data_IF_718652209058
#
_entry.id   IF_718652209058
#
_cell.length_a   1.000
_cell.length_b   1.000
_cell.length_c   1.000
_cell.angle_alpha   90.00
_cell.angle_beta   90.00
_cell.angle_gamma   90.00
#
_symmetry.space_group_name_H-M   'P 1'
#
loop_
_entity.id
_entity.type
_entity.pdbx_description
1 polymer ?
#
# COMPACT_ATOMS: atom_id res chain seq x y z
N UNK A 1 -68.57 27.59 -3.78
CA UNK A 1 -68.39 26.50 -4.12
C UNK A 1 -66.98 26.30 -5.10
N UNK A 2 -65.98 25.73 -3.58
CA UNK A 2 -66.01 24.21 -3.97
C UNK A 2 -65.69 23.47 -5.62
N UNK A 3 -64.45 23.21 -5.47
CA UNK A 3 -64.04 21.88 -4.99
C UNK A 3 -62.42 22.02 -5.49
N UNK A 4 -61.69 21.94 -4.22
CA UNK A 4 -59.86 21.47 -3.79
C UNK A 4 -59.47 20.38 -4.16
N UNK A 5 -59.50 19.64 -5.42
CA UNK A 5 -58.96 18.19 -5.39
C UNK A 5 -56.93 18.48 -5.52
N UNK A 6 -57.05 18.18 -4.09
CA UNK A 6 -55.64 17.43 -3.66
C UNK A 6 -55.40 15.84 -4.15
N UNK A 7 -54.36 15.43 -5.25
CA UNK A 7 -53.76 14.90 -5.40
C UNK A 7 -52.41 14.74 -4.20
N UNK A 8 -52.84 13.66 -3.81
CA UNK A 8 -51.43 13.19 -2.65
C UNK A 8 -51.18 12.11 -3.79
N UNK A 9 -50.17 12.24 -4.11
CA UNK A 9 -49.19 11.20 -4.51
C UNK A 9 -48.45 10.87 -4.02
N UNK A 10 -48.50 9.49 -3.66
CA UNK A 10 -47.29 8.92 -2.96
C UNK A 10 -46.51 7.68 -3.64
N UNK A 11 -45.12 8.46 -3.68
CA UNK A 11 -44.20 8.23 -4.51
C UNK A 11 -43.39 7.35 -3.08
N UNK A 12 -43.61 5.80 -3.30
CA UNK A 12 -42.86 4.74 -2.54
C UNK A 12 -41.98 3.90 -3.43
N UNK A 13 -40.59 3.71 -3.20
CA UNK A 13 -40.03 3.10 -4.26
C UNK A 13 -39.09 3.66 -4.96
N UNK A 14 -37.62 3.44 -4.78
CA UNK A 14 -37.18 2.28 -4.34
C UNK A 14 -35.53 3.02 -4.25
N UNK A 15 -35.36 2.82 -2.43
CA UNK A 15 -34.10 2.96 -1.93
C UNK A 15 -33.02 1.87 -2.08
N UNK A 16 -32.81 1.51 -3.53
CA UNK A 16 -31.58 0.78 -3.92
C UNK A 16 -30.19 0.62 -2.81
N UNK A 17 -30.71 0.26 -1.86
CA UNK A 17 -29.49 -0.03 -0.87
C UNK A 17 -28.39 -1.06 -1.58
N UNK A 18 -26.95 -0.27 -2.55
CA UNK A 18 -26.05 -0.83 -2.49
C UNK A 18 -25.50 -1.38 -1.14
N UNK A 19 -25.75 -2.63 -0.48
CA UNK A 19 -25.17 -3.30 0.43
C UNK A 19 -23.79 -3.45 -0.40
N UNK A 20 -22.57 -2.86 -0.68
CA UNK A 20 -21.09 -3.22 -0.68
C UNK A 20 -20.96 -3.77 1.08
N UNK A 21 -21.09 -4.61 0.88
CA UNK A 21 -20.15 -5.78 2.28
C UNK A 21 -18.89 -5.91 1.71
N UNK A 22 -18.69 -4.80 2.40
CA UNK A 22 -17.27 -4.72 2.51
C UNK A 22 -17.03 -5.42 3.81
N UNK A 23 -16.63 -6.85 3.25
CA UNK A 23 -15.63 -7.82 4.23
C UNK A 23 -14.57 -7.11 4.41
N UNK A 24 -14.51 -6.40 5.88
CA UNK A 24 -13.37 -5.81 6.37
C UNK A 24 -12.42 -7.44 6.96
N UNK A 25 -11.59 -7.99 6.14
CA UNK A 25 -10.60 -8.96 6.64
C UNK A 25 -9.81 -8.18 7.30
N UNK A 26 -9.93 -8.63 9.07
CA UNK A 26 -8.78 -7.69 9.88
C UNK A 26 -7.73 -8.39 9.32
N UNK A 27 -7.32 -7.65 8.94
CA UNK A 27 -5.51 -7.66 8.87
C UNK A 27 -4.32 -7.95 9.76
N UNK A 28 -5.10 -7.74 10.87
CA UNK A 28 -4.28 -7.79 12.34
C UNK A 28 -4.01 -8.92 13.11
N UNK A 29 -4.61 -10.16 12.65
CA UNK A 29 -4.28 -11.42 13.24
C UNK A 29 -3.18 -11.77 12.46
N UNK A 30 -2.12 -11.66 12.98
CA UNK A 30 -0.59 -11.75 12.34
C UNK A 30 -0.91 -13.17 13.34
N UNK A 31 -0.52 -14.43 12.30
CA UNK A 31 -0.75 -15.86 13.15
C UNK A 31 0.72 -16.02 13.70
N UNK A 32 0.64 -15.85 14.64
CA UNK A 32 1.88 -16.14 15.82
C UNK A 32 2.27 -17.51 15.76
N UNK A 33 3.02 -17.96 14.84
CA UNK A 33 3.94 -19.14 14.96
C UNK A 33 4.48 -19.50 16.05
N UNK A 34 3.67 -20.03 17.27
CA UNK A 34 4.35 -20.51 18.73
C UNK A 34 5.35 -21.98 17.88
N UNK A 35 6.54 -21.68 18.02
CA UNK A 35 7.78 -22.74 18.22
C UNK A 35 7.24 -23.84 19.00
N UNK A 36 6.69 -24.55 18.68
CA UNK A 36 6.22 -26.28 19.53
C UNK A 36 5.68 -26.89 18.54
N UNK A 37 6.60 -27.89 18.75
CA UNK A 37 6.67 -29.51 17.74
C UNK A 37 5.92 -29.83 16.23
N UNK A 38 7.26 -30.01 15.76
CA UNK A 38 7.55 -31.21 14.85
C UNK A 38 5.72 -31.41 13.92
N UNK A 39 5.46 -30.22 13.12
CA UNK A 39 4.63 -30.57 11.51
C UNK A 39 5.85 -29.28 10.38
N UNK A 40 6.57 -30.71 9.75
CA UNK A 40 6.33 -30.08 8.84
C UNK A 40 5.63 -28.87 7.84
N UNK A 41 5.63 -27.86 7.52
CA UNK A 41 4.99 -27.14 6.61
C UNK A 41 4.09 -27.97 5.66
N UNK A 42 3.09 -28.33 5.41
CA UNK A 42 2.76 -29.41 3.71
C UNK A 42 2.89 -28.43 2.81
N UNK A 43 3.94 -29.62 1.88
CA UNK A 43 4.63 -28.71 1.16
C UNK A 43 4.15 -29.10 -0.70
N UNK A 44 2.90 -29.82 0.15
CA UNK A 44 2.13 -30.49 -1.32
C UNK A 44 0.70 -30.37 -0.92
N UNK A 45 -0.08 -29.48 -1.90
CA UNK A 45 -1.46 -30.29 -1.28
C UNK A 45 -1.83 -31.10 -2.75
N UNK A 46 -2.58 -32.28 -2.08
CA UNK A 46 -2.80 -33.17 -3.40
C UNK A 46 -4.04 -32.93 -4.17
N UNK A 47 -4.26 -32.89 -5.53
CA UNK A 47 -5.37 -32.25 -6.57
C UNK A 47 -6.47 -33.38 -7.05
N UNK A 48 -7.28 -33.92 -6.46
CA UNK A 48 -7.94 -35.55 -7.19
C UNK A 48 -8.43 -35.07 -8.83
N UNK A 49 -7.53 -35.43 -9.30
CA UNK A 49 -8.62 -35.47 -10.64
C UNK A 49 -10.04 -36.34 -11.08
N UNK A 50 -10.28 -36.79 -10.09
CA UNK A 50 -11.74 -37.14 -10.03
C UNK A 50 -12.75 -35.99 -9.29
N UNK A 51 -11.80 -34.80 -8.94
CA UNK A 51 -13.40 -33.84 -8.68
C UNK A 51 -12.73 -32.86 -9.39
N UNK A 52 -13.47 -32.53 -10.63
CA UNK A 52 -13.21 -31.23 -11.76
C UNK A 52 -13.88 -30.11 -11.35
N UNK A 53 -13.75 -30.11 -10.02
CA UNK A 53 -14.21 -28.37 -9.41
C UNK A 53 -12.91 -28.44 -9.11
N UNK A 54 -12.37 -29.21 -7.67
CA UNK A 54 -11.18 -28.54 -7.38
C UNK A 54 -9.99 -28.72 -8.38
N UNK A 55 -9.86 -29.86 -8.94
CA UNK A 55 -9.14 -29.72 -10.08
C UNK A 55 -8.95 -28.48 -10.87
N UNK A 56 -9.85 -28.07 -11.62
CA UNK A 56 -10.62 -26.65 -12.10
C UNK A 56 -9.62 -25.27 -11.21
N UNK A 57 -10.06 -25.37 -9.99
CA UNK A 57 -9.54 -24.76 -9.46
C UNK A 57 -8.23 -24.17 -8.90
N UNK A 58 -7.71 -25.38 -8.47
CA UNK A 58 -5.96 -25.56 -8.82
C UNK A 58 -5.48 -25.14 -9.68
N UNK A 59 -5.75 -25.52 -10.65
CA UNK A 59 -5.34 -24.93 -12.05
C UNK A 59 -5.60 -23.51 -12.12
N UNK A 60 -6.25 -22.85 -12.04
CA UNK A 60 -6.74 -21.57 -12.40
C UNK A 60 -5.89 -20.42 -11.43
N UNK A 61 -5.88 -21.04 -10.19
CA UNK A 61 -5.18 -20.53 -8.90
C UNK A 61 -3.74 -20.76 -9.20
N UNK A 62 -2.88 -21.79 -9.95
CA UNK A 62 -1.79 -22.05 -10.09
C UNK A 62 -1.54 -20.81 -11.20
N UNK A 63 -2.06 -20.99 -13.06
CA UNK A 63 -2.43 -20.51 -14.22
C UNK A 63 -2.07 -18.87 -13.54
N UNK A 64 -3.20 -18.12 -12.48
CA UNK A 64 -2.59 -16.77 -12.12
C UNK A 64 -1.51 -16.45 -11.19
N UNK A 65 -1.04 -17.68 -10.44
CA UNK A 65 0.25 -17.05 -9.77
C UNK A 65 1.73 -17.22 -10.66
N UNK A 66 1.54 -18.01 -11.57
CA UNK A 66 2.57 -17.82 -12.74
C UNK A 66 2.56 -16.76 -13.70
N UNK A 67 1.38 -16.33 -13.92
CA UNK A 67 1.19 -14.96 -14.70
C UNK A 67 1.61 -14.31 -14.41
N UNK A 68 1.20 -13.78 -12.60
CA UNK A 68 1.89 -12.68 -11.69
C UNK A 68 2.76 -12.65 -11.92
N UNK A 69 4.01 -14.33 -11.32
CA UNK A 69 5.53 -13.97 -11.41
C UNK A 69 5.81 -13.67 -12.78
N UNK A 70 5.13 -13.83 -13.86
CA UNK A 70 5.76 -13.39 -14.93
C UNK A 70 5.94 -12.03 -15.21
N UNK A 71 4.64 -11.18 -15.45
CA UNK A 71 4.50 -9.94 -14.96
C UNK A 71 5.57 -8.80 -14.39
N UNK A 72 5.62 -9.74 -13.07
CA UNK A 72 6.81 -9.08 -12.28
C UNK A 72 8.15 -9.43 -12.73
N UNK A 73 8.17 -10.22 -13.41
CA UNK A 73 9.83 -10.25 -14.13
C UNK A 73 10.13 -9.60 -15.72
N UNK A 74 8.59 -9.06 -16.20
CA UNK A 74 8.87 -8.59 -17.29
C UNK A 74 9.11 -6.83 -16.71
N UNK A 75 8.51 -6.37 -15.75
CA UNK A 75 8.15 -5.46 -14.97
C UNK A 75 9.65 -5.19 -14.59
N UNK A 76 10.26 -5.90 -13.75
CA UNK A 76 11.78 -6.15 -13.55
C UNK A 76 12.79 -5.55 -14.35
N UNK A 77 12.73 -6.35 -15.25
CA UNK A 77 13.66 -6.11 -16.92
C UNK A 77 13.35 -4.88 -17.56
N UNK A 78 12.01 -3.93 -17.39
CA UNK A 78 12.07 -2.98 -17.84
C UNK A 78 12.57 -2.10 -17.11
N UNK A 79 12.56 -2.49 -15.31
CA UNK A 79 13.34 -1.69 -14.46
C UNK A 79 14.73 -1.43 -14.93
N UNK A 80 15.32 -2.50 -14.81
CA UNK A 80 16.80 -2.96 -15.23
C UNK A 80 17.07 -2.15 -16.66
N UNK A 81 16.26 -2.10 -17.19
CA UNK A 81 16.87 -1.50 -18.55
C UNK A 81 16.97 0.04 -18.37
N UNK A 82 16.04 0.63 -17.94
CA UNK A 82 15.75 2.36 -17.95
C UNK A 82 16.75 2.73 -16.71
N UNK A 83 17.44 1.81 -15.60
CA UNK A 83 18.60 2.47 -14.78
C UNK A 83 17.35 2.54 -13.62
N UNK A 84 16.18 2.09 -13.06
CA UNK A 84 15.68 2.54 -12.11
C UNK A 84 15.42 1.41 -10.93
N UNK A 85 16.93 1.84 -10.20
CA UNK A 85 17.30 0.80 -9.21
C UNK A 85 16.23 0.56 -8.11
N UNK A 86 15.62 1.18 -7.48
CA UNK A 86 14.63 1.46 -6.71
C UNK A 86 13.24 0.55 -6.93
N UNK A 87 12.84 0.60 -8.00
CA UNK A 87 11.58 -0.10 -8.87
C UNK A 87 11.88 -0.86 -9.40
N UNK A 88 13.35 -1.77 -9.86
CA UNK A 88 13.78 -3.10 -9.77
C UNK A 88 13.85 -4.22 -8.09
N UNK A 89 14.63 -3.12 -7.27
CA UNK A 89 14.28 -3.54 -6.10
C UNK A 89 13.02 -4.41 -5.76
N UNK A 90 12.27 -3.40 -5.94
CA UNK A 90 11.15 -3.08 -5.60
C UNK A 90 10.25 -4.65 -5.75
N UNK A 91 10.59 -4.64 -7.56
CA UNK A 91 9.98 -6.00 -8.18
C UNK A 91 10.48 -6.97 -7.64
N UNK A 92 12.20 -7.42 -7.53
CA UNK A 92 12.37 -8.53 -7.27
C UNK A 92 12.00 -8.65 -5.45
N UNK A 93 11.85 -7.57 -4.51
CA UNK A 93 11.20 -8.51 -3.28
C UNK A 93 9.91 -8.69 -3.27
N UNK A 94 9.01 -8.03 -4.55
CA UNK A 94 7.55 -8.94 -4.52
C UNK A 94 7.64 -10.05 -5.27
N UNK A 95 8.53 -10.68 -6.69
CA UNK A 95 8.73 -11.86 -6.81
C UNK A 95 8.85 -12.50 -5.96
N UNK A 96 9.74 -12.60 -4.50
CA UNK A 96 10.64 -13.38 -4.08
C UNK A 96 8.93 -13.09 -2.81
N UNK A 97 8.30 -12.41 -2.21
CA UNK A 97 7.28 -12.22 -1.69
C UNK A 97 6.11 -13.43 -2.43
N UNK A 98 6.05 -13.62 -3.68
CA UNK A 98 4.84 -14.08 -4.55
C UNK A 98 5.41 -15.92 -3.62
N UNK A 99 6.79 -16.15 -4.23
CA UNK A 99 7.56 -17.39 -4.12
C UNK A 99 7.66 -18.09 -2.20
N UNK A 100 7.84 -17.09 -1.69
CA UNK A 100 7.68 -17.26 0.06
C UNK A 100 6.34 -17.67 0.47
N UNK A 101 4.97 -16.66 -0.29
CA UNK A 101 4.01 -16.54 0.31
C UNK A 101 3.36 -18.10 0.10
N UNK A 102 3.51 -18.67 -1.07
CA UNK A 102 3.33 -20.21 -1.41
C UNK A 102 4.15 -21.02 -1.31
N UNK A 103 4.30 -21.52 -0.61
CA UNK A 103 5.43 -22.34 0.03
C UNK A 103 5.08 -24.12 -0.29
N UNK A 104 4.24 -24.25 -1.06
CA UNK A 104 3.51 -25.78 -0.95
C UNK A 104 2.88 -25.66 -2.98
N UNK A 105 3.19 -26.82 -3.24
CA UNK A 105 2.94 -26.79 -4.71
C UNK A 105 1.68 -27.50 -4.58
N UNK A 106 1.05 -27.36 -6.28
CA UNK A 106 -0.01 -28.22 -6.29
C UNK A 106 0.01 -29.46 -7.03
N UNK A 107 -0.21 -31.04 -6.16
CA UNK A 107 -0.08 -32.16 -7.11
C UNK A 107 -1.27 -32.64 -7.63
N UNK A 108 -0.80 -33.02 -8.49
CA UNK A 108 -1.93 -33.69 -9.66
C UNK A 108 -2.68 -32.80 -10.86
N UNK A 109 -2.47 -31.78 -11.01
CA UNK A 109 -2.21 -30.57 -12.05
C UNK A 109 -1.24 -30.79 -12.72
N UNK A 110 -1.74 -30.30 -14.19
CA UNK A 110 -0.70 -30.35 -15.22
C UNK A 110 0.05 -28.93 -15.13
N UNK A 111 1.01 -29.42 -15.84
CA UNK A 111 2.04 -28.18 -15.67
C UNK A 111 0.89 -26.28 -16.61
N UNK A 112 1.27 -25.50 -15.42
CA UNK A 112 0.78 -24.08 -15.25
C UNK A 112 1.76 -23.33 -16.27
N UNK A 113 1.35 -22.74 -17.45
CA UNK A 113 1.87 -22.16 -18.56
C UNK A 113 2.07 -20.62 -18.17
N UNK A 114 2.71 -19.54 -18.52
CA UNK A 114 2.44 -18.36 -18.47
C UNK A 114 1.42 -17.80 -19.59
N UNK A 115 0.49 -16.98 -19.85
CA UNK A 115 -0.01 -16.21 -21.00
C UNK A 115 1.41 -15.78 -21.88
N UNK A 116 1.23 -16.32 -22.77
CA UNK A 116 2.37 -15.87 -23.84
C UNK A 116 1.83 -14.14 -24.43
N UNK A 117 2.85 -13.62 -24.48
CA UNK A 117 2.49 -12.34 -25.46
C UNK A 117 3.68 -11.13 -24.89
N UNK A 118 4.25 -11.18 -23.71
CA UNK A 118 4.64 -9.69 -22.87
C UNK A 118 6.10 -9.41 -23.34
N UNK A 119 6.18 -8.46 -23.70
CA UNK A 119 7.87 -7.82 -23.58
C UNK A 119 7.87 -6.38 -23.44
N UNK A 120 9.55 -6.26 -23.36
CA UNK A 120 9.56 -4.54 -22.41
C UNK A 120 9.76 -3.82 -23.71
N UNK A 121 9.96 -4.41 -24.86
CA UNK A 121 10.52 -3.73 -26.02
C UNK A 121 9.59 -2.69 -26.65
N UNK A 122 8.46 -2.63 -26.32
CA UNK A 122 7.37 -1.57 -26.45
C UNK A 122 6.14 -1.71 -25.34
N UNK A 123 6.28 -1.99 -24.26
CA UNK A 123 5.28 -1.14 -23.06
C UNK A 123 5.88 -0.56 -22.43
N UNK A 124 4.82 0.94 -22.16
CA UNK A 124 5.11 1.41 -21.45
C UNK A 124 5.43 1.49 -19.65
N UNK A 125 5.78 1.72 -18.67
CA UNK A 125 5.60 1.18 -17.56
C UNK A 125 4.37 1.48 -16.69
N UNK A 126 3.48 2.24 -17.22
CA UNK A 126 1.95 2.36 -16.68
C UNK A 126 1.35 1.16 -16.92
N UNK A 127 1.36 0.49 -18.31
CA UNK A 127 0.96 -0.66 -18.72
C UNK A 127 1.50 -2.18 -18.59
N UNK A 128 2.86 -2.04 -18.10
CA UNK A 128 3.67 -3.67 -17.28
C UNK A 128 3.08 -3.12 -15.71
N UNK A 129 3.23 -2.44 -14.73
CA UNK A 129 2.58 -1.89 -13.25
C UNK A 129 1.14 -2.55 -13.67
N UNK A 130 0.06 -2.23 -14.59
CA UNK A 130 -1.34 -2.31 -14.75
C UNK A 130 -1.32 -3.88 -14.65
N UNK A 131 -0.83 -4.58 -15.71
CA UNK A 131 -0.43 -5.75 -15.74
C UNK A 131 -0.30 -6.77 -14.29
N UNK A 132 0.61 -6.21 -13.70
CA UNK A 132 1.41 -6.39 -12.48
C UNK A 132 -0.10 -6.56 -11.61
N UNK A 133 -0.52 -5.52 -11.36
CA UNK A 133 -2.08 -5.57 -10.25
C UNK A 133 -2.88 -6.51 -10.53
N UNK A 134 -3.58 -6.40 -11.72
CA UNK A 134 -4.41 -7.22 -12.26
C UNK A 134 -4.34 -8.62 -12.09
N UNK A 135 -2.91 -9.08 -12.17
CA UNK A 135 -2.68 -10.82 -12.02
C UNK A 135 -2.51 -11.18 -10.88
N UNK A 136 -2.16 -9.92 -9.86
CA UNK A 136 -1.92 -9.96 -8.71
C UNK A 136 -3.51 -10.19 -7.90
N UNK A 137 -4.25 -9.70 -8.84
CA UNK A 137 -5.73 -9.63 -8.12
C UNK A 137 -6.50 -10.82 -8.50
N UNK A 138 -5.99 -11.19 -9.52
CA UNK A 138 -6.48 -12.72 -10.33
C UNK A 138 -5.86 -13.70 -9.18
N UNK A 139 -4.65 -13.99 -8.89
CA UNK A 139 -4.42 -14.47 -7.88
C UNK A 139 -4.71 -14.69 -6.56
N UNK A 140 -5.39 -13.48 -6.05
CA UNK A 140 -5.82 -13.44 -4.52
C UNK A 140 -6.97 -14.06 -4.77
N UNK A 141 -8.16 -13.71 -6.34
CA UNK A 141 -9.30 -13.84 -6.03
C UNK A 141 -9.52 -15.63 -6.26
N UNK A 142 -8.33 -16.43 -7.04
CA UNK A 142 -8.46 -17.88 -6.88
C UNK A 142 -8.56 -18.29 -5.74
N UNK A 143 -6.65 -17.54 -5.26
CA UNK A 143 -6.82 -18.45 -3.82
C UNK A 143 -8.10 -18.11 -2.79
N UNK A 144 -8.63 -17.47 -2.69
CA UNK A 144 -10.00 -17.44 -2.49
C UNK A 144 -11.03 -18.19 -2.57
N UNK A 145 -11.04 -18.19 -3.83
CA UNK A 145 -12.55 -18.95 -4.56
C UNK A 145 -11.86 -20.69 -3.85
N UNK A 146 -10.51 -20.76 -3.95
CA UNK A 146 -10.06 -22.15 -3.83
C UNK A 146 -9.84 -22.35 -2.03
N UNK A 147 -10.13 -21.60 -1.63
CA UNK A 147 -10.25 -21.50 0.30
C UNK A 147 -11.60 -21.63 0.68
N UNK A 148 -12.48 -21.57 -0.08
CA UNK A 148 -13.73 -21.50 -0.31
C UNK A 148 -14.69 -22.96 -0.45
N UNK A 149 -14.03 -23.38 -1.63
CA UNK A 149 -14.01 -24.61 -2.57
C UNK A 149 -13.71 -25.71 -1.26
N UNK A 150 -12.34 -25.88 -0.85
CA UNK A 150 -12.53 -26.48 0.16
C UNK A 150 -13.07 -26.74 1.54
N UNK A 151 -13.67 -25.68 1.83
CA UNK A 151 -14.63 -25.01 2.96
C UNK A 151 -16.12 -25.56 2.52
N UNK A 152 -16.37 -25.41 1.97
CA UNK A 152 -17.92 -26.25 1.15
C UNK A 152 -17.46 -27.87 1.02
N UNK A 153 -16.58 -28.09 1.04
CA UNK A 153 -16.16 -29.64 0.79
C UNK A 153 -15.73 -30.65 2.30
N UNK A 154 -15.52 -29.59 3.54
CA UNK A 154 -15.54 -30.05 4.81
C UNK A 154 -13.45 -30.04 5.04
N UNK A 155 -12.78 -29.52 3.58
CA UNK A 155 -11.51 -30.13 3.76
C UNK A 155 -10.47 -28.57 4.36
N UNK A 156 -10.71 -28.63 5.96
CA UNK A 156 -9.97 -27.74 6.78
C UNK A 156 -8.70 -27.48 6.41
N UNK A 157 -7.91 -28.23 6.43
CA UNK A 157 -6.09 -27.74 6.12
C UNK A 157 -5.67 -27.81 4.40
N UNK A 158 -6.69 -27.86 3.98
CA UNK A 158 -5.93 -27.33 2.53
C UNK A 158 -6.71 -25.84 2.55
N UNK A 159 -8.01 -25.57 3.08
CA UNK A 159 -8.99 -23.99 3.16
C UNK A 159 -7.28 -23.10 3.89
N UNK A 160 -7.35 -24.05 4.74
CA UNK A 160 -6.53 -22.81 6.08
C UNK A 160 -5.01 -22.67 5.33
N UNK A 161 -3.83 -23.45 4.26
CA UNK A 161 -3.11 -23.41 3.71
C UNK A 161 -3.57 -22.43 2.79
N UNK A 162 -4.66 -22.46 1.93
CA UNK A 162 -4.98 -21.14 1.00
C UNK A 162 -4.61 -20.05 2.17
N UNK A 163 -5.83 -19.88 2.43
CA UNK A 163 -5.72 -18.26 3.33
C UNK A 163 -4.62 -18.21 3.84
N UNK A 164 -3.53 -19.39 4.81
CA UNK A 164 -1.89 -18.57 5.02
C UNK A 164 -1.19 -18.36 4.02
N UNK A 165 -1.51 -18.75 2.71
CA UNK A 165 -1.23 -17.93 1.70
C UNK A 165 -1.07 -16.37 1.70
N UNK A 166 -2.82 -16.61 1.44
CA UNK A 166 -2.95 -15.20 0.90
C UNK A 166 -2.40 -14.10 2.35
N UNK A 167 -2.20 -14.93 3.42
CA UNK A 167 -1.67 -14.02 4.51
C UNK A 167 -0.61 -13.87 4.95
N UNK A 168 0.54 -14.24 3.87
CA UNK A 168 1.84 -14.34 3.60
C UNK A 168 2.19 -13.71 3.12
N UNK A 169 1.19 -13.38 1.19
CA UNK A 169 1.39 -12.15 0.42
C UNK A 169 1.10 -10.95 1.30
N UNK A 170 1.79 -10.26 1.74
CA UNK A 170 2.21 -9.27 2.41
C UNK A 170 1.39 -8.05 1.20
N UNK A 171 0.66 -7.04 1.55
CA UNK A 171 0.15 -6.00 0.94
C UNK A 171 1.07 -5.11 0.84
N UNK A 172 2.08 -5.29 1.82
CA UNK A 172 2.96 -3.66 1.99
C UNK A 172 3.56 -3.30 1.11
N UNK A 173 4.02 -4.16 -0.21
CA UNK A 173 5.08 -3.54 -1.04
C UNK A 173 4.49 -3.44 -2.22
N UNK A 174 3.21 -3.59 -2.27
CA UNK A 174 2.51 -2.95 -3.83
C UNK A 174 2.56 -1.20 -3.61
N UNK A 175 3.52 -1.16 -4.69
CA UNK A 175 3.38 0.32 -5.49
C UNK A 175 4.57 1.23 -5.01
N UNK A 176 5.92 0.89 -5.72
CA UNK A 176 6.19 2.33 -6.50
C UNK A 176 5.77 3.05 -7.75
N UNK A 177 4.88 2.09 -8.97
CA UNK A 177 4.11 3.12 -9.54
C UNK A 177 3.01 3.22 -9.22
N UNK A 178 2.02 2.75 -8.03
CA UNK A 178 0.78 3.99 -7.57
C UNK A 178 1.29 4.62 -6.84
N UNK A 179 2.66 5.06 -6.40
CA UNK A 179 2.63 6.24 -5.96
C UNK A 179 2.10 7.40 -6.77
N UNK A 180 2.60 7.56 -7.95
CA UNK A 180 2.58 7.97 -8.98
C UNK A 180 0.36 8.81 -8.73
N UNK A 181 -0.04 7.34 -8.66
CA UNK A 181 -1.71 7.47 -8.67
C UNK A 181 -2.44 7.79 -7.49
N UNK A 182 -1.01 7.46 -6.81
CA UNK A 182 -1.98 7.79 -5.00
C UNK A 182 -1.54 9.11 -4.57
N UNK A 183 0.02 9.79 -4.72
CA UNK A 183 0.76 10.89 -4.07
C UNK A 183 0.46 11.53 -5.67
N UNK A 184 -0.49 12.94 -5.50
CA UNK A 184 -0.20 13.45 -7.15
C UNK A 184 0.64 14.58 -7.18
N UNK A 185 0.67 14.28 -8.27
CA UNK A 185 2.05 15.56 -9.20
C UNK A 185 2.67 16.36 -7.99
N UNK A 186 4.06 16.77 -8.31
CA UNK A 186 4.83 17.85 -7.66
C UNK A 186 4.37 19.30 -8.18
N UNK A 187 3.34 19.22 -8.94
CA UNK A 187 3.03 20.49 -10.32
C UNK A 187 1.70 21.38 -9.13
N UNK A 188 1.18 20.93 -8.26
CA UNK A 188 0.34 21.51 -7.14
C UNK A 188 1.38 22.75 -7.11
N UNK A 189 0.45 23.44 -6.64
CA UNK A 189 0.43 24.88 -5.94
C UNK A 189 -0.72 25.57 -5.00
N UNK A 190 -0.22 25.13 -3.71
CA UNK A 190 -0.87 25.75 -2.83
C UNK A 190 -0.92 27.41 -2.47
N UNK A 191 -2.24 28.00 -3.01
CA UNK A 191 -2.24 29.65 -3.57
C UNK A 191 -3.41 30.48 -2.83
N UNK A 192 -3.84 29.72 -2.05
CA UNK A 192 -4.91 30.77 -1.23
C UNK A 192 -5.43 29.73 -0.10
N UNK A 193 -5.89 30.29 1.19
CA UNK A 193 -6.98 29.56 2.15
C UNK A 193 -8.19 29.59 1.65
N UNK A 194 -8.45 28.22 1.41
CA UNK A 194 -10.04 27.66 1.91
C UNK A 194 -10.98 27.61 3.07
N UNK A 195 -12.06 28.28 2.91
CA UNK A 195 -12.36 27.86 4.41
C UNK A 195 -12.74 26.41 5.04
N UNK A 196 -13.50 25.69 3.38
CA UNK A 196 -13.91 24.40 3.76
C UNK A 196 -12.22 23.34 3.68
N UNK A 197 -11.36 23.53 2.99
CA UNK A 197 -10.37 22.96 3.54
C UNK A 197 -9.81 22.94 4.66
N UNK A 198 -10.01 24.27 5.11
CA UNK A 198 -9.36 24.59 6.45
C UNK A 198 -10.55 23.95 7.60
N UNK A 199 -12.15 23.56 7.31
CA UNK A 199 -12.55 22.87 8.06
C UNK A 199 -12.51 21.01 8.44
N UNK A 200 -12.19 20.96 6.71
CA UNK A 200 -11.55 19.30 6.41
C UNK A 200 -10.81 18.89 7.18
N UNK A 201 -9.32 19.96 7.07
CA UNK A 201 -7.78 19.88 7.51
C UNK A 201 -8.21 19.51 8.86
N UNK A 202 -8.68 20.52 9.41
CA UNK A 202 -8.70 20.36 10.90
C UNK A 202 -9.62 18.89 11.80
N UNK A 203 -10.79 18.74 10.88
CA UNK A 203 -11.15 17.47 11.59
C UNK A 203 -10.40 16.22 10.99
N UNK A 204 -9.44 15.98 10.01
CA UNK A 204 -8.46 15.30 9.88
C UNK A 204 -7.53 14.71 10.77
N UNK A 205 -7.09 16.58 11.26
CA UNK A 205 -6.03 16.36 12.31
C UNK A 205 -6.47 16.10 13.43
N UNK A 206 -7.65 16.19 13.81
CA UNK A 206 -8.29 16.08 15.01
C UNK A 206 -8.34 14.52 15.33
N UNK A 207 -9.03 13.91 13.98
CA UNK A 207 -8.87 12.18 14.32
C UNK A 207 -7.49 11.63 14.67
N UNK A 208 -6.43 12.46 13.39
CA UNK A 208 -4.75 11.40 13.73
C UNK A 208 -4.16 12.46 15.40
N UNK A 209 -4.79 13.09 15.70
CA UNK A 209 -4.30 13.24 17.10
C UNK A 209 -4.98 12.33 18.00
N UNK A 210 -6.26 11.49 17.88
CA UNK A 210 -6.96 10.94 19.05
C UNK A 210 -6.66 9.66 18.62
N UNK A 211 -5.84 9.33 17.26
CA UNK A 211 -5.59 7.83 16.77
C UNK A 211 -3.96 7.56 17.46
N UNK A 212 -3.05 8.62 17.64
CA UNK A 212 -1.59 8.39 18.12
C UNK A 212 -1.67 7.84 19.09
N UNK A 213 -2.67 7.42 20.35
CA UNK A 213 -2.78 7.35 21.56
C UNK A 213 -1.09 8.19 22.27
N UNK A 214 -1.10 7.91 23.72
CA UNK A 214 0.20 8.20 24.35
C UNK A 214 1.05 7.26 24.24
N UNK A 215 0.96 6.01 23.79
CA UNK A 215 1.92 5.05 23.40
C UNK A 215 1.34 3.95 22.59
N UNK A 216 2.28 3.10 21.88
CA UNK A 216 1.92 2.28 21.18
C UNK A 216 1.13 0.79 20.81
N UNK A 217 0.95 0.22 21.93
CA UNK A 217 -0.23 -0.67 21.94
C UNK A 217 -1.83 0.09 22.47
N UNK A 218 -1.68 1.75 22.61
CA UNK A 218 -3.09 2.31 22.64
C UNK A 218 -3.49 3.07 21.34
N UNK A 219 -2.46 3.14 20.49
CA UNK A 219 -2.55 3.42 18.90
C UNK A 219 -4.26 3.25 18.34
N UNK A 220 -4.72 4.08 17.98
CA UNK A 220 -6.12 3.51 17.04
C UNK A 220 -6.35 3.24 15.97
N UNK A 221 -5.51 2.50 14.96
CA UNK A 221 -5.56 2.37 14.02
C UNK A 221 -6.72 2.55 13.03
N UNK A 222 -7.79 2.28 13.14
CA UNK A 222 -9.06 3.32 12.32
C UNK A 222 -9.29 4.16 12.03
N UNK A 223 -8.78 4.97 13.05
CA UNK A 223 -9.10 6.91 13.17
C UNK A 223 -7.61 7.39 12.28
N UNK A 224 -6.45 6.25 12.67
CA UNK A 224 -5.48 7.35 11.85
C UNK A 224 -6.01 6.70 10.25
N UNK A 225 -6.20 5.53 10.11
CA UNK A 225 -6.93 5.43 8.36
C UNK A 225 -7.89 6.45 8.36
N UNK A 226 -8.78 6.76 9.06
CA UNK A 226 -9.57 7.52 8.59
C UNK A 226 -8.64 9.51 8.32
N UNK A 227 -8.47 9.15 9.24
CA UNK A 227 -7.55 10.68 9.18
C UNK A 227 -6.53 10.75 8.18
N UNK A 228 -5.81 10.19 7.07
CA UNK A 228 -5.46 9.98 6.34
C UNK A 228 -6.33 9.63 4.71
N UNK A 229 -7.16 9.30 4.81
CA UNK A 229 -8.53 9.38 3.96
C UNK A 229 -8.86 10.80 3.87
N UNK A 230 -9.15 11.50 5.29
CA UNK A 230 -9.84 13.02 4.81
C UNK A 230 -8.79 14.18 4.53
N UNK A 231 -7.41 13.54 4.65
CA UNK A 231 -6.39 14.22 4.39
C UNK A 231 -5.97 14.01 2.93
N UNK A 232 -6.01 12.85 1.94
CA UNK A 232 -6.13 12.63 1.22
C UNK A 232 -7.42 13.16 0.16
N UNK A 233 -8.71 13.62 0.72
CA UNK A 233 -9.66 13.86 -0.08
C UNK A 233 -9.69 15.28 0.67
N UNK A 234 -8.91 15.96 1.26
CA UNK A 234 -8.66 17.76 1.09
C UNK A 234 -7.53 18.12 -0.28
N UNK A 235 -6.68 16.93 -0.09
CA UNK A 235 -6.02 17.59 -1.34
C UNK A 235 -6.42 17.35 -2.67
N UNK A 236 -7.44 16.52 -2.75
CA UNK A 236 -8.25 15.99 -4.43
C UNK A 236 -8.94 17.11 -4.41
N UNK A 237 -9.82 17.35 -3.41
CA UNK A 237 -10.98 18.13 -3.51
C UNK A 237 -10.60 19.41 -3.68
N UNK A 238 -9.03 19.95 -2.79
CA UNK A 238 -9.15 21.57 -3.18
C UNK A 238 -7.26 21.72 -3.23
N UNK A 239 -7.33 21.72 -4.00
CA UNK A 239 -5.60 21.29 -4.75
C UNK A 239 -4.66 22.57 -4.96
N UNK A 240 -5.44 23.22 -4.29
CA UNK A 240 -4.97 24.94 -4.62
C UNK A 240 -4.40 25.65 -3.24
N UNK A 241 -5.36 24.62 -2.06
CA UNK A 241 -5.44 25.19 -0.48
C UNK A 241 -4.22 25.07 -0.09
N UNK A 242 -3.88 26.29 0.55
CA UNK A 242 -2.74 26.06 1.95
C UNK A 242 -2.52 25.41 2.65
N UNK A 243 -3.60 24.10 2.64
CA UNK A 243 -3.30 23.16 3.66
C UNK A 243 -2.51 22.05 3.00
N UNK A 244 -2.77 21.96 1.88
CA UNK A 244 -2.34 20.90 0.89
C UNK A 244 -0.92 20.39 1.25
N UNK A 245 0.30 21.09 1.55
CA UNK A 245 1.39 20.65 1.74
C UNK A 245 1.48 20.33 3.61
N UNK A 246 0.92 20.71 4.60
CA UNK A 246 0.51 19.77 5.80
C UNK A 246 -0.23 18.73 6.08
N UNK A 247 -1.36 19.36 5.19
CA UNK A 247 -1.37 17.56 4.85
C UNK A 247 -1.04 16.55 4.36
N UNK A 248 -0.33 16.58 3.54
CA UNK A 248 1.19 15.46 2.54
C UNK A 248 1.75 15.26 3.73
N UNK A 249 2.37 16.27 4.59
CA UNK A 249 3.29 15.60 5.96
C UNK A 249 2.72 15.26 6.62
N UNK A 250 1.69 15.29 7.40
CA UNK A 250 0.17 14.01 8.72
C UNK A 250 0.15 12.88 7.93
N UNK A 251 -0.22 12.60 6.05
CA UNK A 251 -0.36 11.16 5.18
C UNK A 251 1.13 10.83 5.67
N UNK A 252 2.18 11.26 5.41
CA UNK A 252 3.72 10.46 5.85
C UNK A 252 4.06 10.28 7.03
N UNK A 253 3.75 10.94 8.13
CA UNK A 253 3.55 10.75 9.78
C UNK A 253 2.25 9.27 9.88
N UNK A 254 1.56 9.32 9.27
CA UNK A 254 0.74 8.20 9.41
C UNK A 254 0.72 6.43 8.50
N UNK A 255 1.95 7.05 7.29
CA UNK A 255 2.28 5.75 6.37
C UNK A 255 3.51 5.70 7.19
N UNK A 256 4.30 6.37 7.88
CA UNK A 256 5.71 6.04 8.60
C UNK A 256 5.47 5.60 9.88
N UNK A 257 4.47 5.56 10.71
CA UNK A 257 4.34 5.29 12.64
C UNK A 257 3.51 4.11 12.47
N UNK A 258 2.55 4.16 11.78
CA UNK A 258 0.82 2.98 11.98
C UNK A 258 1.26 2.14 10.67
N UNK A 259 1.56 2.24 9.27
CA UNK A 259 1.62 1.38 7.84
C UNK A 259 3.10 0.88 8.09
N UNK A 260 4.09 1.38 8.74
CA UNK A 260 5.19 0.93 7.98
C UNK A 260 5.46 0.82 6.60
N UNK A 261 4.62 2.10 5.77
CA UNK A 261 5.01 1.91 4.58
C UNK A 261 5.93 3.14 3.73
N UNK A 262 6.85 2.85 4.32
CA UNK A 262 8.79 3.96 4.14
C UNK A 262 8.60 4.25 2.78
N UNK A 263 8.74 3.88 2.02
CA UNK A 263 8.64 4.51 0.51
C UNK A 263 7.73 5.74 0.06
N UNK A 264 6.36 5.52 0.67
CA UNK A 264 5.34 6.32 0.53
C UNK A 264 5.22 7.03 1.33
N UNK A 265 5.58 7.42 2.91
CA UNK A 265 6.06 7.95 3.71
C UNK A 265 7.00 9.67 3.18
N UNK A 266 8.27 8.68 2.90
CA UNK A 266 9.37 9.63 1.70
C UNK A 266 8.48 10.50 0.85
N UNK A 267 7.85 9.72 0.04
CA UNK A 267 7.15 10.34 -1.26
C UNK A 267 6.12 11.59 -0.88
N UNK A 268 5.28 11.10 0.52
CA UNK A 268 4.19 12.20 0.80
C UNK A 268 4.90 13.07 1.92
N UNK A 269 6.15 13.36 2.10
CA UNK A 269 7.28 13.89 2.66
C UNK A 269 7.71 15.16 1.20
N UNK A 270 8.03 14.31 0.02
CA UNK A 270 8.92 14.67 -0.75
C UNK A 270 7.34 15.76 -1.41
N UNK A 271 6.35 15.58 -1.14
CA UNK A 271 4.88 16.69 -1.59
C UNK A 271 4.92 17.60 -0.81
N UNK A 272 5.15 17.29 0.55
CA UNK A 272 5.10 18.46 1.89
C UNK A 272 5.99 19.62 1.43
N UNK A 273 7.38 19.19 1.13
CA UNK A 273 8.23 20.42 1.15
C UNK A 273 8.21 21.02 -0.19
N UNK A 274 7.91 20.34 -1.41
CA UNK A 274 7.67 20.69 -2.76
C UNK A 274 6.51 21.50 -3.15
N UNK A 275 5.49 21.42 -2.23
CA UNK A 275 3.80 21.86 -2.48
C UNK A 275 4.00 23.63 -1.46
N UNK A 276 5.15 23.20 -0.35
CA UNK A 276 5.13 24.70 0.61
C UNK A 276 5.88 25.57 0.20
N UNK A 277 6.79 25.07 -0.91
CA UNK A 277 8.18 25.53 -1.36
C UNK A 277 9.09 26.29 -0.11
N UNK A 278 9.07 24.79 0.17
CA UNK A 278 10.60 24.76 1.61
C UNK A 278 9.76 25.69 2.89
N UNK A 279 8.66 26.55 3.17
CA UNK A 279 7.92 27.21 3.61
C UNK A 279 7.47 26.02 5.02
N UNK A 280 7.13 24.71 5.28
CA UNK A 280 6.43 23.85 5.72
C UNK A 280 7.08 24.32 7.34
N UNK A 281 5.66 24.27 8.41
CA UNK A 281 6.17 24.57 9.63
C UNK A 281 6.32 23.47 10.44
N UNK A 282 6.66 21.77 9.80
CA UNK A 282 7.14 20.71 10.07
C UNK A 282 8.39 19.96 9.77
N UNK A 283 9.32 19.62 10.15
CA UNK A 283 11.09 18.87 10.06
C UNK A 283 10.42 17.82 8.74
N UNK A 284 9.80 18.05 7.26
CA UNK A 284 9.67 16.96 6.65
C UNK A 284 10.95 16.60 6.04
N UNK A 285 11.72 17.15 5.91
CA UNK A 285 13.17 16.69 5.52
C UNK A 285 14.34 15.56 6.15
N UNK A 286 14.20 16.24 7.60
CA UNK A 286 14.60 15.29 8.93
C UNK A 286 13.81 14.24 8.64
N UNK A 287 12.66 13.89 8.88
CA UNK A 287 11.65 12.96 9.01
C UNK A 287 12.02 11.88 7.45
N UNK A 288 11.92 12.55 6.48
CA UNK A 288 12.69 11.30 5.03
C UNK A 288 13.77 11.23 5.37
N UNK A 289 15.20 11.68 5.44
CA UNK A 289 16.30 11.36 5.98
C UNK A 289 16.15 10.26 7.01
N UNK A 290 15.28 9.94 7.99
CA UNK A 290 15.29 8.75 9.07
C UNK A 290 14.70 7.63 8.06
N UNK A 291 13.79 8.16 7.35
CA UNK A 291 13.54 6.86 6.98
C UNK A 291 14.27 6.40 6.21
N UNK A 292 15.20 6.67 4.81
CA UNK A 292 16.34 6.59 3.97
C UNK A 292 17.28 6.05 4.49
N UNK A 293 17.47 6.61 5.82
CA UNK A 293 19.15 6.16 6.45
C UNK A 293 18.62 4.86 7.30
N UNK A 294 17.96 4.75 8.16
CA UNK A 294 17.30 3.83 8.90
C UNK A 294 16.63 2.41 8.52
N UNK A 295 15.54 2.90 7.70
CA UNK A 295 14.61 1.35 7.10
C UNK A 295 14.93 1.06 5.34
N UNK A 296 15.12 1.99 4.74
CA UNK A 296 15.68 1.70 3.68
C UNK A 296 17.37 1.94 2.87
N UNK A 297 18.21 1.95 4.09
CA UNK A 297 19.18 1.50 3.65
C UNK A 297 19.87 3.04 2.81
N UNK A 298 19.32 3.57 2.25
CA UNK A 298 19.70 4.73 1.00
C UNK A 298 20.60 5.90 1.92
N UNK A 299 21.91 5.79 2.09
CA UNK A 299 22.44 6.31 2.67
C UNK A 299 22.98 8.21 1.68
N UNK A 300 22.76 7.60 0.62
CA UNK A 300 23.16 8.56 -0.38
C UNK A 300 21.95 9.94 -0.46
N UNK A 301 20.72 8.97 -0.52
CA UNK A 301 19.55 10.10 -0.40
C UNK A 301 19.34 10.58 1.16
N UNK A 302 19.82 9.77 2.20
CA UNK A 302 19.95 10.48 3.55
C UNK A 302 20.39 11.51 4.07
N UNK A 303 21.74 11.22 3.74
CA UNK A 303 22.73 12.54 3.37
C UNK A 303 22.24 13.84 2.79
N UNK A 304 21.75 13.66 1.64
CA UNK A 304 21.18 14.89 1.13
C UNK A 304 20.04 15.43 1.72
N UNK A 305 18.88 14.42 1.92
CA UNK A 305 18.08 15.14 3.20
C UNK A 305 18.49 15.70 4.10
N UNK A 306 19.21 14.87 5.17
CA UNK A 306 19.72 15.76 6.23
C UNK A 306 20.03 16.93 6.20
N UNK A 307 20.96 17.50 4.87
CA UNK A 307 21.59 18.44 4.50
C UNK A 307 20.58 19.68 4.18
N UNK A 308 19.40 19.62 3.81
CA UNK A 308 18.63 20.05 3.40
C UNK A 308 17.33 20.48 4.80
N UNK A 309 17.37 19.26 5.62
CA UNK A 309 16.74 19.57 6.63
C UNK A 309 17.29 20.50 7.54
N UNK A 310 18.93 20.85 7.68
CA UNK A 310 19.44 22.33 8.52
C UNK A 310 19.45 23.22 7.10
N UNK A 311 19.16 23.19 6.41
CA UNK A 311 18.71 24.51 5.45
C UNK A 311 17.47 24.99 5.49
N UNK A 312 16.62 23.94 5.24
CA UNK A 312 14.70 24.23 5.29
C UNK A 312 14.18 24.16 6.23
N UNK A 313 14.23 23.36 7.22
CA UNK A 313 13.47 22.59 8.02
C UNK A 313 13.32 23.37 9.29
N UNK A 314 11.99 23.35 10.05
CA UNK A 314 11.62 24.34 11.22
C UNK A 314 13.24 23.90 12.50
N UNK A 315 13.76 24.49 13.17
CA UNK A 315 14.72 23.66 14.03
C UNK A 315 13.52 23.11 15.24
N UNK A 316 13.97 21.94 15.64
CA UNK A 316 13.32 21.45 16.39
C UNK A 316 14.32 20.53 17.38
N UNK A 317 14.40 20.51 18.91
CA UNK A 317 15.07 20.23 19.80
C UNK A 317 15.96 18.97 19.24
N UNK A 318 17.41 18.82 18.89
CA UNK A 318 17.87 17.68 18.86
C UNK A 318 18.17 17.70 17.42
N UNK A 319 17.19 17.86 16.49
CA UNK A 319 16.97 17.07 14.87
C UNK A 319 18.42 17.74 14.53
N UNK A 320 18.95 19.45 14.22
CA UNK A 320 20.10 19.76 13.58
C UNK A 320 21.19 19.16 14.43
N UNK A 321 21.24 18.57 15.14
CA UNK A 321 22.74 17.84 15.72
C UNK A 321 22.81 16.66 15.52
N UNK A 322 21.59 16.02 15.25
CA UNK A 322 21.49 14.59 15.01
C UNK A 322 21.55 14.31 13.76
N UNK A 323 21.34 15.48 12.93
CA UNK A 323 21.63 15.39 11.65
C UNK A 323 23.32 15.66 11.01
N UNK A 324 23.52 16.81 11.76
CA UNK A 324 25.37 17.08 11.26
C UNK A 324 25.66 15.76 11.90
N UNK A 325 25.61 15.14 13.05
CA UNK A 325 26.16 14.26 13.73
C UNK A 325 26.36 12.63 12.78
N UNK A 326 25.02 12.42 12.23
CA UNK A 326 24.45 11.39 11.16
C UNK A 326 25.10 11.64 9.68
N UNK A 327 25.46 13.03 9.17
CA UNK A 327 26.38 12.95 7.96
C UNK A 327 27.56 12.68 8.23
N UNK A 328 27.89 13.53 9.51
CA UNK A 328 29.63 12.85 9.73
C UNK A 328 29.73 11.08 9.58
N UNK A 329 28.88 10.69 10.17
CA UNK A 329 28.85 8.94 10.14
C UNK A 329 28.64 8.96 8.85
N UNK A 330 28.07 9.46 7.96
CA UNK A 330 27.32 8.19 6.81
C UNK A 330 28.57 8.61 5.55
N UNK A 331 29.29 10.03 5.81
CA UNK A 331 30.26 10.70 4.92
C UNK A 331 31.95 10.86 5.51
N UNK A 332 32.34 10.33 6.57
CA UNK A 332 33.74 11.12 6.45
C UNK A 332 33.98 12.44 6.94
N UNK A 333 32.49 13.11 6.46
CA UNK A 333 33.22 14.50 7.15
C UNK A 333 32.22 15.65 8.07
N UNK A 334 32.60 16.37 8.30
CA UNK A 334 32.01 17.74 9.26
C UNK A 334 31.05 18.79 8.35
N UNK A 335 30.15 19.02 8.10
CA UNK A 335 29.35 20.27 7.89
C UNK A 335 28.81 21.20 8.63
#
# INVERSE_FOLDING_TARGET
MEQKRISFVLMTGMLAACAFVAGCFDLDERPTVKPGTLWEPTKALHVSQNDPTIYQGALRAENARINYMYRLEVLKGYYDKIGDADKYHWASLELANVNKAQWFKWEGIGNATPAPGENVDNASEAYLAELVVISRNEWIAAMKDMAGLYEQRGMTEPAKTCRTALARLRPEHLYTYMVSAEVPGPDLRPTRVVPEAEALYGKAYKLFREGKGLLPPLTDYKKEREAQEMFKQLIREYPDSSRIALAAYYIADIYKEYFNKDVMAVKWYERAWQWSENKLTEPAYFQAATIYDLRLHNKEKAVECYRNALKYDPPRLGNFDYARNRIKDLTGKEE
#
